data_IF_437758662061
#
_entry.id   IF_437758662061
#
_cell.length_a   1.000
_cell.length_b   1.000
_cell.length_c   1.000
_cell.angle_alpha   90.00
_cell.angle_beta   90.00
_cell.angle_gamma   90.00
#
_symmetry.space_group_name_H-M   'P 1'
#
loop_
_entity.id
_entity.type
_entity.pdbx_description
1 polymer ?
#
# COMPACT_ATOMS: atom_id res chain seq x y z
N UNK A 1 16.92 9.93 -20.70
CA UNK A 1 16.31 9.70 -19.46
C UNK A 1 17.38 8.31 -19.28
N UNK A 2 17.93 7.50 -17.97
CA UNK A 2 18.30 6.54 -17.61
C UNK A 2 17.25 5.33 -17.80
N UNK A 3 18.13 4.15 -17.75
CA UNK A 3 17.27 3.04 -18.22
C UNK A 3 16.08 2.48 -16.67
N UNK A 4 17.24 2.82 -15.77
CA UNK A 4 16.06 2.90 -14.34
C UNK A 4 14.86 3.95 -15.00
N UNK A 5 14.61 5.32 -14.97
CA UNK A 5 13.98 5.82 -15.14
C UNK A 5 12.63 5.88 -15.77
N UNK A 6 13.23 4.67 -17.13
CA UNK A 6 12.20 4.88 -18.21
C UNK A 6 11.48 3.42 -17.30
N UNK A 7 12.00 2.48 -16.95
CA UNK A 7 11.55 1.16 -16.64
C UNK A 7 10.72 1.08 -15.58
N UNK A 8 10.86 2.23 -14.54
CA UNK A 8 9.79 2.94 -13.32
C UNK A 8 8.89 3.48 -13.79
N UNK A 9 8.79 4.38 -14.97
CA UNK A 9 7.60 4.95 -15.38
C UNK A 9 7.07 3.67 -15.83
N UNK A 10 7.24 3.30 -16.83
CA UNK A 10 6.14 1.81 -17.32
C UNK A 10 5.77 0.51 -16.43
N UNK A 11 6.49 0.71 -15.36
CA UNK A 11 5.22 -0.10 -14.00
C UNK A 11 4.74 0.58 -13.67
N UNK A 12 4.98 1.84 -13.06
CA UNK A 12 3.70 2.77 -12.38
C UNK A 12 2.13 2.63 -13.28
N UNK A 13 2.83 3.24 -14.82
CA UNK A 13 1.67 2.97 -15.65
C UNK A 13 1.27 1.19 -15.95
N UNK A 14 1.83 0.31 -16.19
CA UNK A 14 1.19 -1.21 -15.61
C UNK A 14 0.52 -1.19 -14.49
N UNK A 15 0.75 -0.74 -13.30
CA UNK A 15 0.42 -0.95 -11.68
C UNK A 15 -0.69 0.02 -12.08
N UNK A 16 -1.12 1.05 -12.59
CA UNK A 16 -2.10 1.98 -13.12
C UNK A 16 -3.05 1.55 -13.68
N UNK A 17 -2.80 0.98 -14.57
CA UNK A 17 -3.78 -0.08 -15.47
C UNK A 17 -4.80 -1.32 -15.08
N UNK A 18 -3.67 -1.89 -14.20
CA UNK A 18 -4.55 -2.94 -13.36
C UNK A 18 -5.23 -2.49 -12.10
N UNK A 19 -6.78 -2.78 -12.66
CA UNK A 19 -8.15 -2.14 -11.70
C UNK A 19 -7.81 -2.86 -10.89
N UNK A 20 -7.50 -4.45 -10.95
CA UNK A 20 -7.71 -4.88 -9.93
C UNK A 20 -6.88 -5.31 -8.57
N UNK A 21 -5.60 -4.63 -9.19
CA UNK A 21 -4.46 -4.55 -8.22
C UNK A 21 -5.09 -3.18 -7.42
N UNK A 22 -5.56 -2.07 -7.91
CA UNK A 22 -5.59 -1.24 -7.50
C UNK A 22 -7.14 -1.37 -6.43
N UNK A 23 -7.89 -1.72 -7.08
CA UNK A 23 -8.83 -1.94 -5.64
C UNK A 23 -8.56 -2.99 -4.75
N UNK A 24 -7.80 -3.70 -4.55
CA UNK A 24 -7.40 -5.26 -3.90
C UNK A 24 -6.16 -4.05 -2.74
N UNK A 25 -5.30 -3.32 -3.30
CA UNK A 25 -4.46 -2.50 -3.30
C UNK A 25 -4.69 -1.92 -1.54
N UNK A 26 -5.98 -0.77 -2.23
CA UNK A 26 -6.84 0.16 -1.41
C UNK A 26 -8.02 -0.49 -0.51
N UNK A 27 -8.31 -1.52 -1.05
CA UNK A 27 -9.68 -1.46 -0.59
C UNK A 27 -9.16 -2.74 0.60
N UNK A 28 -8.07 -3.32 0.72
CA UNK A 28 -8.21 -4.37 2.27
C UNK A 28 -7.30 -3.31 3.51
N UNK A 29 -6.34 -2.14 3.23
CA UNK A 29 -5.96 -1.45 3.91
C UNK A 29 -7.24 -0.66 4.41
N UNK A 30 -8.01 -0.19 3.64
CA UNK A 30 -9.59 0.80 4.04
C UNK A 30 -10.50 -0.16 4.96
N UNK A 31 -10.62 -1.50 4.91
CA UNK A 31 -11.21 -2.44 5.68
C UNK A 31 -10.98 -2.30 7.19
N UNK A 32 -9.62 -2.61 7.11
CA UNK A 32 -8.96 -3.49 8.02
C UNK A 32 -8.90 -1.79 8.92
N UNK A 33 -8.79 -0.64 8.09
CA UNK A 33 -8.45 1.18 8.90
C UNK A 33 -10.20 1.34 9.27
N UNK A 34 -11.35 1.11 8.71
CA UNK A 34 -12.57 0.86 9.48
C UNK A 34 -13.26 0.24 10.48
N UNK A 35 -12.63 -1.23 10.34
CA UNK A 35 -12.64 -2.28 11.36
C UNK A 35 -12.04 -1.55 12.59
N UNK A 36 -10.70 -1.57 12.32
CA UNK A 36 -9.58 -1.05 14.24
C UNK A 36 -10.12 0.05 14.67
N UNK A 37 -10.31 1.14 13.69
CA UNK A 37 -10.52 2.61 14.30
C UNK A 37 -12.01 2.65 15.05
N UNK A 38 -13.04 1.33 14.31
CA UNK A 38 -14.46 1.30 15.02
C UNK A 38 -14.45 0.68 16.67
N UNK A 39 -13.23 -0.65 16.19
CA UNK A 39 -13.02 -1.38 17.31
C UNK A 39 -12.63 -0.73 18.64
N UNK A 40 -11.62 0.14 18.31
CA UNK A 40 -11.02 0.87 19.80
C UNK A 40 -11.32 2.07 19.60
N UNK A 41 -12.48 2.24 19.41
CA UNK A 41 -13.18 3.80 19.38
C UNK A 41 -12.28 4.85 18.64
N UNK A 42 -12.69 6.24 17.86
CA UNK A 42 -11.88 7.07 16.85
C UNK A 42 -11.37 7.79 17.98
N UNK A 43 -11.41 8.05 18.58
CA UNK A 43 -11.07 9.31 19.77
C UNK A 43 -9.96 8.63 20.74
N UNK A 44 -9.93 7.47 20.65
CA UNK A 44 -8.70 6.94 21.69
C UNK A 44 -7.49 7.63 21.17
N UNK A 45 -6.32 7.65 22.14
CA UNK A 45 -5.51 8.16 22.06
C UNK A 45 -3.92 7.45 22.37
N UNK A 46 -3.17 7.49 21.41
CA UNK A 46 -2.19 6.53 21.66
C UNK A 46 -0.79 7.47 21.20
N UNK A 47 0.28 7.19 22.36
CA UNK A 47 1.50 8.15 21.75
C UNK A 47 1.47 9.66 21.27
N UNK A 48 0.13 10.27 22.37
CA UNK A 48 0.03 11.66 22.19
C UNK A 48 -0.74 11.94 20.86
N UNK A 49 -1.11 11.29 20.71
CA UNK A 49 -2.17 11.51 19.33
C UNK A 49 -3.48 10.26 19.02
N UNK A 50 -4.42 10.51 17.93
CA UNK A 50 -5.52 9.89 17.96
C UNK A 50 -4.91 8.74 17.50
N UNK A 51 -5.73 7.63 17.70
CA UNK A 51 -5.64 6.44 17.53
C UNK A 51 -6.25 6.13 15.33
N UNK A 52 -6.84 7.07 14.90
CA UNK A 52 -7.54 7.11 13.78
C UNK A 52 -6.01 7.35 13.26
N UNK A 53 -5.84 8.80 13.36
CA UNK A 53 -4.55 8.97 12.67
C UNK A 53 -3.30 8.33 12.64
N UNK A 54 -3.08 7.83 13.44
CA UNK A 54 -1.68 6.64 13.90
C UNK A 54 -2.34 5.22 12.63
N UNK A 55 -2.96 5.01 12.90
CA UNK A 55 -3.87 3.34 12.37
C UNK A 55 -3.79 4.16 10.56
N UNK A 56 -4.08 5.10 10.10
CA UNK A 56 -4.26 5.34 8.69
C UNK A 56 -2.75 5.70 8.54
N UNK A 57 -2.17 5.89 8.94
CA UNK A 57 -0.68 5.95 8.74
C UNK A 57 -0.02 4.68 8.15
N UNK A 58 -0.62 3.81 9.09
CA UNK A 58 -0.31 2.05 9.61
C UNK A 58 -0.34 1.27 8.11
N UNK A 59 -1.39 1.64 7.75
CA UNK A 59 -2.68 1.40 6.70
C UNK A 59 -1.63 1.58 5.62
N UNK A 60 -1.07 2.86 5.43
CA UNK A 60 -0.46 3.36 3.94
C UNK A 60 0.78 2.84 3.78
N UNK A 61 1.10 2.43 4.44
CA UNK A 61 2.98 1.63 4.86
C UNK A 61 2.72 0.52 4.80
N UNK A 62 1.67 -0.30 4.96
CA UNK A 62 1.27 -1.65 4.82
C UNK A 62 0.93 -1.78 3.25
N UNK A 63 -0.05 -0.83 2.87
CA UNK A 63 -0.73 -1.02 1.60
C UNK A 63 0.89 -0.97 0.24
N UNK A 64 1.79 -0.23 0.57
CA UNK A 64 3.22 0.42 -0.15
C UNK A 64 4.11 -0.79 0.29
N UNK A 65 3.90 -1.44 1.42
CA UNK A 65 5.21 -2.59 1.59
C UNK A 65 4.38 -4.14 1.25
N UNK A 66 3.39 -4.31 0.93
CA UNK A 66 2.66 -4.94 0.70
C UNK A 66 2.02 -4.84 -0.71
N UNK A 67 2.47 -4.24 -2.03
CA UNK A 67 2.49 -3.87 -3.20
C UNK A 67 4.00 -3.97 -3.65
N UNK A 68 4.78 -3.89 -2.63
CA UNK A 68 6.50 -3.83 -3.20
C UNK A 68 6.66 -5.32 -3.43
N UNK A 69 6.58 -6.14 -2.20
CA UNK A 69 6.43 -7.26 -2.32
C UNK A 69 5.92 -7.99 -3.09
N UNK A 70 4.59 -8.10 -3.37
CA UNK A 70 4.03 -9.22 -4.29
C UNK A 70 3.85 -8.87 -5.33
N UNK A 71 4.41 -7.63 -6.01
CA UNK A 71 4.40 -7.08 -7.59
C UNK A 71 5.95 -6.78 -7.94
N UNK A 72 6.40 -5.50 -7.68
CA UNK A 72 7.75 -5.42 -7.88
C UNK A 72 8.88 -6.48 -7.78
N UNK A 73 9.08 -6.97 -6.40
CA UNK A 73 9.70 -7.52 -5.92
C UNK A 73 9.89 -9.24 -6.38
N UNK A 74 8.58 -9.49 -6.71
CA UNK A 74 8.45 -11.30 -8.15
C UNK A 74 8.53 -10.80 -9.09
N UNK A 75 8.54 -9.69 -9.63
CA UNK A 75 9.13 -9.72 -11.71
C UNK A 75 9.71 -9.43 -11.33
N UNK A 76 10.77 -8.75 -10.59
CA UNK A 76 12.74 -7.94 -10.63
C UNK A 76 13.12 -9.73 -10.29
N UNK A 77 12.73 -10.59 -9.70
CA UNK A 77 12.95 -12.15 -9.56
C UNK A 77 13.20 -12.95 -11.06
N UNK A 78 12.10 -12.84 -11.14
CA UNK A 78 11.45 -13.59 -12.56
C UNK A 78 12.47 -13.01 -13.66
N UNK A 79 12.67 -11.09 -13.80
CA UNK A 79 13.37 -10.83 -14.97
C UNK A 79 14.81 -11.36 -14.35
N UNK A 80 15.46 -11.69 -13.56
CA UNK A 80 16.82 -12.27 -13.63
C UNK A 80 17.23 -13.97 -13.98
N UNK A 81 16.03 -14.82 -14.27
CA UNK A 81 15.72 -16.45 -14.73
C UNK A 81 15.68 -16.16 -15.86
#
# INVERSE_FOLDING_TARGET
MTALTAQSLWEIKRQFRNKRFIVFTLFIPLFYYFLFVHLNGASMKIGGTQWSKYFMMSMAAFSVIGSALNNLAARLAFERT
#
